data_IF_660176903326
#
_entry.id   IF_660176903326
#
_cell.length_a   1.000
_cell.length_b   1.000
_cell.length_c   1.000
_cell.angle_alpha   90.00
_cell.angle_beta   90.00
_cell.angle_gamma   90.00
#
_symmetry.space_group_name_H-M   'P 1'
#
loop_
_entity.id
_entity.type
_entity.pdbx_description
1 polymer ?
#
# COMPACT_ATOMS: atom_id res chain seq x y z
N UNK A 1 -18.51 -0.22 -0.21
CA UNK A 1 -18.46 0.97 -1.02
C UNK A 1 -18.59 0.09 -2.17
N UNK A 2 -19.48 -0.06 -2.85
CA UNK A 2 -20.52 -0.72 -4.04
C UNK A 2 -19.92 0.35 -4.70
N UNK A 3 -18.68 -0.28 -5.74
CA UNK A 3 -18.13 0.04 -6.87
C UNK A 3 -17.37 1.50 -7.28
N UNK A 4 -16.32 1.70 -6.64
CA UNK A 4 -15.95 3.13 -6.82
C UNK A 4 -15.88 3.51 -8.08
N UNK A 5 -16.78 4.33 -8.65
CA UNK A 5 -16.77 4.67 -10.01
C UNK A 5 -16.52 6.32 -10.24
N UNK A 6 -14.77 6.71 -9.84
CA UNK A 6 -14.42 7.80 -10.26
C UNK A 6 -14.21 8.27 -11.55
N UNK A 7 -14.38 9.75 -11.74
CA UNK A 7 -14.08 10.60 -12.74
C UNK A 7 -12.56 9.80 -12.86
N UNK A 8 -11.95 9.77 -14.18
CA UNK A 8 -10.76 9.45 -14.65
C UNK A 8 -9.86 10.64 -15.44
N UNK A 9 -8.66 10.55 -15.55
CA UNK A 9 -7.68 11.07 -16.49
C UNK A 9 -8.59 10.80 -17.96
N UNK A 10 -8.81 10.27 -18.52
CA UNK A 10 -9.80 9.34 -19.66
C UNK A 10 -11.32 10.11 -19.99
N UNK A 11 -11.60 10.65 -18.86
CA UNK A 11 -13.10 11.48 -18.44
C UNK A 11 -12.90 13.13 -18.98
N UNK A 12 -11.43 13.70 -18.60
CA UNK A 12 -11.84 15.03 -19.13
C UNK A 12 -11.02 15.80 -19.69
N UNK A 13 -11.09 17.21 -20.08
CA UNK A 13 -9.68 17.55 -20.93
C UNK A 13 -9.11 18.96 -20.58
N UNK A 14 -8.24 18.34 -20.39
CA UNK A 14 -7.03 19.21 -19.73
C UNK A 14 -6.35 20.07 -20.73
N UNK A 15 -6.61 20.29 -22.25
CA UNK A 15 -5.94 20.84 -23.35
C UNK A 15 -5.82 22.21 -23.06
N UNK A 16 -4.88 22.96 -22.49
CA UNK A 16 -4.64 24.71 -22.42
C UNK A 16 -4.92 24.69 -20.79
N UNK A 17 -5.25 24.06 -20.31
CA UNK A 17 -5.50 23.87 -18.58
C UNK A 17 -4.48 23.51 -18.00
N UNK A 18 -3.96 24.56 -16.55
CA UNK A 18 -3.42 23.91 -15.89
C UNK A 18 -3.49 22.82 -14.79
N UNK A 19 -3.13 21.84 -14.57
CA UNK A 19 -3.75 20.33 -13.50
C UNK A 19 -2.68 20.30 -12.58
N UNK A 20 -3.15 20.41 -11.31
CA UNK A 20 -2.48 19.77 -10.23
C UNK A 20 -2.82 18.30 -10.04
N UNK A 21 -1.65 17.41 -10.61
CA UNK A 21 -1.41 16.30 -10.31
C UNK A 21 -0.46 15.67 -8.78
N UNK A 22 -1.20 15.34 -7.52
CA UNK A 22 -0.74 14.73 -6.41
C UNK A 22 0.20 13.52 -6.71
N UNK A 23 1.37 13.23 -7.00
CA UNK A 23 2.06 11.55 -6.87
C UNK A 23 2.48 11.69 -6.11
N UNK A 24 2.99 10.42 -5.94
CA UNK A 24 4.24 9.97 -4.34
C UNK A 24 5.38 9.64 -5.67
N UNK A 25 5.88 10.75 -5.07
CA UNK A 25 7.68 10.87 -5.62
C UNK A 25 8.16 10.65 -4.15
N UNK A 26 7.81 10.21 -3.00
CA UNK A 26 8.74 9.80 -1.89
C UNK A 26 9.53 8.77 -2.10
N UNK A 27 10.37 9.07 -2.76
CA UNK A 27 11.76 7.91 -3.23
C UNK A 27 12.34 7.75 -2.16
N UNK A 28 13.27 6.08 -1.93
CA UNK A 28 14.51 6.22 -0.93
C UNK A 28 15.50 7.04 -1.18
N UNK A 29 16.39 7.99 -0.40
CA UNK A 29 17.63 8.71 -0.48
C UNK A 29 18.27 8.09 0.13
N UNK A 30 19.67 8.03 -0.76
CA UNK A 30 20.96 7.43 0.60
C UNK A 30 22.12 8.94 -0.55
N UNK A 31 22.52 9.78 0.53
CA UNK A 31 23.41 11.23 0.61
C UNK A 31 23.10 11.71 -1.20
N UNK A 32 21.54 11.80 -1.14
CA UNK A 32 20.62 12.53 -2.36
C UNK A 32 20.87 12.38 -3.30
N UNK A 33 21.04 10.85 -3.37
CA UNK A 33 20.95 9.86 -4.51
C UNK A 33 19.84 9.31 -4.41
N UNK A 34 18.76 9.00 -5.61
CA UNK A 34 17.85 8.16 -5.47
C UNK A 34 18.28 6.80 -5.94
N UNK A 35 17.45 5.20 -4.89
CA UNK A 35 18.38 4.17 -4.87
C UNK A 35 17.34 3.45 -5.70
N UNK A 36 16.21 4.03 -5.39
CA UNK A 36 14.96 3.12 -5.98
C UNK A 36 14.07 4.22 -6.51
N UNK A 37 13.47 4.42 -8.19
CA UNK A 37 12.34 5.28 -8.71
C UNK A 37 11.77 4.59 -8.95
N UNK A 38 11.37 3.63 -8.93
CA UNK A 38 9.53 2.68 -8.64
C UNK A 38 8.60 3.98 -9.04
N UNK A 39 8.45 4.44 -7.68
CA UNK A 39 7.31 5.25 -7.45
C UNK A 39 7.57 6.68 -8.58
N UNK A 40 8.38 6.90 -9.26
CA UNK A 40 8.53 7.85 -10.67
C UNK A 40 7.96 6.96 -11.55
N UNK A 41 8.42 6.16 -12.06
CA UNK A 41 8.17 5.39 -12.90
C UNK A 41 6.65 4.75 -13.14
N UNK A 42 6.08 4.44 -12.13
CA UNK A 42 4.74 4.64 -11.49
C UNK A 42 4.09 5.54 -12.06
N UNK A 43 4.33 6.61 -11.76
CA UNK A 43 3.64 8.05 -12.04
C UNK A 43 3.35 8.12 -13.67
N UNK A 44 4.38 8.03 -14.51
CA UNK A 44 4.80 8.36 -15.80
C UNK A 44 3.70 7.88 -16.63
N UNK A 45 2.63 6.87 -16.19
CA UNK A 45 1.53 6.83 -17.30
C UNK A 45 0.19 8.27 -17.39
N UNK A 46 0.19 8.20 -16.01
CA UNK A 46 -0.89 9.62 -15.77
C UNK A 46 0.13 10.69 -16.38
N UNK A 47 1.06 10.87 -15.70
CA UNK A 47 2.16 12.19 -16.27
C UNK A 47 1.99 12.31 -17.78
N UNK A 48 2.35 11.50 -18.69
CA UNK A 48 2.65 11.20 -20.00
C UNK A 48 0.99 11.35 -20.80
N UNK A 49 0.12 11.11 -20.64
CA UNK A 49 -1.44 11.19 -20.68
C UNK A 49 -1.37 12.63 -20.20
N UNK A 50 -1.26 13.18 -19.62
CA UNK A 50 -1.96 14.66 -18.99
C UNK A 50 -1.52 15.69 -20.38
N UNK A 51 0.49 15.25 -20.53
CA UNK A 51 1.49 15.92 -21.43
C UNK A 51 0.50 15.89 -22.74
N UNK A 52 0.44 14.38 -23.61
CA UNK A 52 -0.06 14.29 -24.61
C UNK A 52 -1.71 14.79 -25.24
N UNK A 53 -2.38 14.93 -23.91
CA UNK A 53 -3.65 15.96 -24.37
C UNK A 53 -3.16 17.50 -24.20
N UNK A 54 -2.54 18.04 -23.99
CA UNK A 54 -1.55 19.35 -23.93
C UNK A 54 -1.58 20.04 -22.54
N UNK A 55 -2.21 19.21 -21.35
CA UNK A 55 -2.55 19.97 -20.32
C UNK A 55 -1.10 20.75 -19.69
N UNK A 56 -1.00 21.95 -18.89
CA UNK A 56 -0.22 22.24 -18.03
C UNK A 56 0.43 21.59 -17.02
N UNK A 57 0.98 20.61 -16.66
CA UNK A 57 1.17 19.40 -15.52
C UNK A 57 1.76 20.29 -14.23
N UNK A 58 1.08 20.26 -13.38
CA UNK A 58 2.31 21.09 -11.99
C UNK A 58 2.52 19.50 -11.48
N UNK A 59 3.43 18.91 -10.54
CA UNK A 59 3.44 17.61 -9.96
C UNK A 59 3.37 18.11 -8.14
N UNK A 60 2.70 17.79 -7.66
CA UNK A 60 3.15 17.63 -6.09
C UNK A 60 3.43 16.30 -5.25
N UNK A 61 4.00 16.50 -4.80
CA UNK A 61 4.36 15.33 -3.50
C UNK A 61 5.33 15.75 -2.05
N UNK A 62 4.81 14.60 -1.42
CA UNK A 62 5.77 14.88 -0.27
C UNK A 62 6.97 14.06 -0.80
N UNK A 63 7.95 14.25 0.94
CA UNK A 63 8.71 13.29 0.49
C UNK A 63 9.77 13.20 2.39
N UNK A 64 9.83 12.33 2.31
CA UNK A 64 10.09 11.86 4.04
C UNK A 64 9.34 12.52 5.21
N UNK A 65 9.90 12.94 6.32
CA UNK A 65 9.19 13.66 7.31
C UNK A 65 10.26 14.87 8.22
N UNK A 66 10.31 16.19 7.33
CA UNK A 66 10.54 17.00 7.96
C UNK A 66 10.11 17.62 8.80
N UNK A 67 11.14 17.87 9.99
CA UNK A 67 10.54 18.34 11.17
C UNK A 67 10.77 19.48 11.69
N UNK A 68 11.23 20.19 11.17
CA UNK A 68 11.83 21.62 11.31
C UNK A 68 11.54 22.80 10.26
N UNK A 69 10.51 22.45 9.40
CA UNK A 69 10.04 22.90 8.36
C UNK A 69 11.26 22.58 6.87
N UNK A 70 11.26 23.53 5.65
CA UNK A 70 12.98 23.15 4.68
C UNK A 70 13.81 22.19 5.13
N UNK A 71 14.30 21.08 4.56
CA UNK A 71 15.52 20.78 4.90
C UNK A 71 16.00 20.23 3.63
N UNK A 72 17.01 20.39 3.58
CA UNK A 72 17.60 20.25 2.10
C UNK A 72 17.61 18.91 1.83
N UNK A 73 18.03 18.13 2.80
CA UNK A 73 17.98 16.34 2.72
C UNK A 73 16.41 15.60 2.18
N UNK A 74 15.35 16.61 2.56
CA UNK A 74 14.05 16.51 1.74
C UNK A 74 13.50 17.23 1.16
N UNK A 75 14.33 17.85 0.00
CA UNK A 75 14.09 18.64 -1.26
C UNK A 75 13.79 17.41 -2.22
N UNK A 76 12.66 17.60 -3.16
CA UNK A 76 12.37 16.68 -4.26
C UNK A 76 13.17 16.89 -5.52
N UNK A 77 14.44 18.07 -5.30
CA UNK A 77 15.17 18.52 -6.68
C UNK A 77 15.22 16.93 -7.45
N UNK A 78 16.22 15.97 -6.64
CA UNK A 78 16.43 14.83 -7.49
C UNK A 78 15.65 13.92 -7.75
N UNK A 79 14.21 13.95 -7.34
CA UNK A 79 13.26 13.83 -8.36
C UNK A 79 12.85 14.11 -8.97
N UNK A 80 12.43 15.16 -9.37
CA UNK A 80 12.72 16.61 -10.75
C UNK A 80 13.39 15.85 -11.38
N UNK A 81 15.13 16.30 -11.55
CA UNK A 81 16.07 15.86 -12.20
C UNK A 81 16.08 13.92 -13.11
N UNK A 82 15.26 12.85 -12.21
CA UNK A 82 14.90 12.19 -12.38
C UNK A 82 13.98 11.74 -13.46
N UNK A 83 12.75 12.59 -13.02
CA UNK A 83 11.71 12.93 -14.30
C UNK A 83 12.21 13.01 -15.53
N UNK A 84 12.70 14.45 -15.46
CA UNK A 84 13.74 14.99 -16.67
C UNK A 84 14.08 14.03 -17.62
N UNK A 85 14.95 12.89 -16.62
CA UNK A 85 15.90 11.95 -17.84
C UNK A 85 15.02 11.06 -18.48
N UNK A 86 14.16 11.01 -17.63
CA UNK A 86 12.78 10.01 -18.33
C UNK A 86 11.77 10.37 -19.50
N UNK A 87 11.97 11.34 -18.91
CA UNK A 87 11.11 12.52 -19.93
C UNK A 87 12.26 13.22 -21.06
N UNK A 88 12.51 12.90 -21.66
CA UNK A 88 13.57 13.89 -22.58
C UNK A 88 13.31 14.58 -23.30
N UNK A 89 12.19 14.34 -24.07
CA UNK A 89 11.25 15.39 -25.08
C UNK A 89 10.43 16.51 -24.80
N UNK A 90 10.00 15.98 -22.92
CA UNK A 90 9.51 17.25 -22.22
C UNK A 90 10.09 18.07 -21.64
N UNK A 91 9.79 19.36 -21.26
CA UNK A 91 10.35 20.54 -21.11
C UNK A 91 9.89 19.86 -18.81
N UNK A 92 10.72 19.83 -18.57
CA UNK A 92 10.47 19.43 -16.87
C UNK A 92 11.42 20.66 -16.51
N UNK A 93 10.62 21.65 -15.24
CA UNK A 93 10.89 22.49 -14.66
C UNK A 93 10.85 22.62 -12.78
N UNK A 94 11.79 22.15 -12.02
CA UNK A 94 11.85 22.26 -10.64
C UNK A 94 11.90 23.52 -9.94
N UNK A 95 10.77 23.84 -9.44
CA UNK A 95 10.28 25.36 -8.58
C UNK A 95 10.80 25.02 -7.10
N UNK A 96 12.22 25.53 -7.30
CA UNK A 96 12.95 25.69 -5.98
C UNK A 96 12.21 26.51 -5.17
N UNK A 97 11.39 26.09 -3.88
CA UNK A 97 10.74 27.09 -2.91
C UNK A 97 9.84 26.31 -2.19
N UNK A 98 10.84 26.96 -0.89
CA UNK A 98 10.54 26.82 0.55
C UNK A 98 8.70 26.92 0.89
N UNK A 99 8.83 27.88 0.68
CA UNK A 99 6.84 27.72 0.80
C UNK A 99 5.72 27.12 0.46
N UNK A 100 6.43 26.27 -1.34
CA UNK A 100 6.02 25.51 -1.83
C UNK A 100 5.61 26.16 -3.05
N UNK A 101 4.23 27.08 -2.67
CA UNK A 101 3.57 27.73 -3.32
C UNK A 101 3.80 29.56 -3.11
N UNK A 102 5.23 29.67 -3.38
CA UNK A 102 6.08 31.04 -3.12
C UNK A 102 6.20 31.87 -5.01
N UNK A 103 7.02 33.10 -4.70
CA UNK A 103 7.19 33.53 -5.95
C UNK A 103 7.58 32.68 -7.46
N UNK A 104 9.08 31.98 -6.89
CA UNK A 104 9.71 30.91 -7.49
C UNK A 104 8.22 29.65 -8.19
N UNK A 105 7.48 29.20 -7.51
CA UNK A 105 6.57 28.30 -7.73
C UNK A 105 5.56 28.93 -8.71
N UNK A 106 4.98 29.65 -8.27
CA UNK A 106 4.19 31.26 -9.32
C UNK A 106 4.78 31.42 -10.64
N UNK A 107 6.05 31.62 -10.38
CA UNK A 107 6.51 32.27 -11.79
C UNK A 107 6.92 30.96 -13.07
N UNK A 108 7.57 29.89 -12.19
CA UNK A 108 7.75 28.43 -12.73
C UNK A 108 6.44 28.15 -13.67
N UNK A 109 5.08 28.29 -12.98
CA UNK A 109 3.67 27.81 -13.46
C UNK A 109 3.25 29.05 -14.33
N UNK A 110 3.33 30.37 -14.20
CA UNK A 110 2.92 31.38 -14.75
C UNK A 110 3.91 30.91 -16.46
N UNK A 111 4.94 30.57 -16.51
CA UNK A 111 6.01 31.07 -17.63
C UNK A 111 5.21 29.13 -18.48
N UNK A 112 4.52 28.39 -18.10
CA UNK A 112 4.21 26.67 -18.78
C UNK A 112 3.55 27.16 -20.06
N UNK A 113 4.03 26.40 -21.10
CA UNK A 113 3.13 25.91 -22.17
C UNK A 113 2.04 25.06 -22.05
N UNK A 114 1.68 24.51 -23.21
CA UNK A 114 1.19 23.39 -23.16
C UNK A 114 1.79 22.10 -23.35
N UNK A 115 1.85 20.67 -22.49
CA UNK A 115 2.35 20.15 -22.45
C UNK A 115 3.55 20.02 -21.17
N UNK A 116 4.16 21.26 -20.70
CA UNK A 116 5.06 21.57 -20.06
C UNK A 116 4.96 20.71 -18.53
N UNK A 117 6.10 20.67 -18.11
CA UNK A 117 5.86 19.83 -16.57
C UNK A 117 6.94 21.15 -15.50
N UNK A 118 5.97 21.27 -14.42
CA UNK A 118 6.34 22.08 -13.46
C UNK A 118 6.51 20.99 -11.96
N UNK A 119 7.50 20.49 -11.72
CA UNK A 119 7.51 19.97 -10.08
C UNK A 119 7.47 20.87 -8.85
N UNK A 120 6.40 20.71 -7.78
CA UNK A 120 6.71 21.52 -6.64
C UNK A 120 8.00 21.22 -5.59
N UNK A 121 8.47 21.99 -4.51
CA UNK A 121 8.98 21.60 -3.81
C UNK A 121 8.19 20.57 -2.88
N UNK A 122 8.82 20.04 -2.08
CA UNK A 122 8.18 19.16 -0.96
C UNK A 122 7.23 19.46 0.04
N UNK A 123 5.64 19.21 -0.26
CA UNK A 123 4.33 19.60 0.17
C UNK A 123 4.66 19.84 2.05
N UNK A 124 5.59 18.85 2.64
CA UNK A 124 5.28 18.86 4.22
C UNK A 124 6.47 20.27 4.50
N UNK A 125 7.02 20.80 3.60
CA UNK A 125 8.17 21.98 4.01
C UNK A 125 6.83 22.70 4.51
N UNK A 126 5.22 23.08 4.42
CA UNK A 126 4.30 23.69 5.06
C UNK A 126 4.14 23.11 6.04
N UNK A 127 4.53 22.09 6.65
CA UNK A 127 4.30 21.56 8.36
C UNK A 127 3.16 21.43 8.73
N UNK A 128 2.14 21.40 9.35
CA UNK A 128 0.83 21.24 9.81
C UNK A 128 -0.27 22.07 8.89
N UNK A 129 0.27 22.89 8.01
CA UNK A 129 -0.64 23.43 6.84
C UNK A 129 -1.40 22.08 5.69
N UNK A 130 -0.08 21.73 5.40
CA UNK A 130 -0.36 20.27 5.10
C UNK A 130 -0.84 19.12 5.75
N UNK A 131 -0.13 18.96 6.87
CA UNK A 131 -0.37 17.51 7.59
C UNK A 131 -2.22 17.62 8.07
N UNK A 132 -2.32 18.85 8.48
CA UNK A 132 -3.43 18.54 8.82
C UNK A 132 -4.66 19.40 8.31
N UNK A 133 -4.64 19.36 7.10
CA UNK A 133 -5.31 19.55 5.97
C UNK A 133 -5.63 21.13 6.36
N UNK A 134 -4.97 21.80 5.82
CA UNK A 134 -5.00 23.35 6.13
C UNK A 134 -5.58 23.91 4.68
N UNK A 135 -6.84 24.51 5.20
CA UNK A 135 -7.28 25.14 4.53
C UNK A 135 -6.64 26.45 3.32
N UNK A 136 -5.97 27.14 4.05
CA UNK A 136 -5.33 28.68 3.32
C UNK A 136 -4.34 28.05 2.42
N UNK A 137 -3.82 26.55 2.83
CA UNK A 137 -2.78 25.90 1.82
C UNK A 137 -3.20 25.41 0.60
N UNK A 138 -4.33 24.59 1.10
CA UNK A 138 -5.63 24.00 0.18
C UNK A 138 -5.35 24.91 -0.84
N UNK A 139 -6.00 26.13 -0.87
CA UNK A 139 -6.17 26.87 -1.58
C UNK A 139 -5.34 27.90 -2.58
N UNK A 140 -4.10 28.26 -1.92
CA UNK A 140 -2.92 28.32 -2.24
C UNK A 140 -2.79 27.73 -3.02
N UNK A 141 -2.89 25.82 -3.08
CA UNK A 141 -2.65 24.65 -4.38
C UNK A 141 -3.16 25.28 -5.76
N UNK A 142 -4.84 25.59 -5.46
CA UNK A 142 -5.54 25.20 -6.06
C UNK A 142 -5.76 26.55 -7.35
N UNK A 143 -4.98 27.55 -6.61
CA UNK A 143 -4.63 29.10 -7.01
C UNK A 143 -3.68 28.91 -8.24
N UNK A 144 -2.84 28.49 -7.79
CA UNK A 144 -1.60 28.04 -8.43
C UNK A 144 -1.80 27.56 -9.74
N UNK A 145 -2.97 26.99 -9.41
CA UNK A 145 -3.46 25.97 -11.25
C UNK A 145 -4.81 26.82 -11.75
N UNK A 146 -5.23 28.02 -11.49
CA UNK A 146 -6.37 29.05 -11.93
C UNK A 146 -7.20 27.89 -11.53
N UNK A 147 -7.58 27.33 -10.21
CA UNK A 147 -8.49 26.92 -9.81
C UNK A 147 -9.56 25.32 -10.83
N UNK A 148 -8.30 25.17 -11.59
CA UNK A 148 -8.78 24.33 -12.64
C UNK A 148 -9.09 22.95 -12.47
N UNK A 149 -7.81 21.89 -12.47
CA UNK A 149 -8.19 20.34 -12.90
C UNK A 149 -6.85 19.70 -11.24
N UNK A 150 -7.39 19.40 -10.42
CA UNK A 150 -6.96 18.19 -9.44
C UNK A 150 -6.70 16.70 -9.73
N UNK A 151 -5.82 15.96 -9.89
CA UNK A 151 -5.81 14.82 -10.06
C UNK A 151 -4.73 14.09 -8.92
N UNK A 152 -5.56 12.80 -8.71
CA UNK A 152 -5.12 12.23 -7.52
C UNK A 152 -4.77 11.21 -7.90
N UNK A 153 -3.02 10.61 -8.16
CA UNK A 153 -2.33 9.57 -8.26
C UNK A 153 -1.35 8.56 -7.23
N UNK A 154 -1.53 9.61 -6.05
CA UNK A 154 -0.72 8.79 -5.08
C UNK A 154 -1.28 8.41 -4.05
N UNK A 155 -1.81 6.94 -3.89
CA UNK A 155 -2.48 5.72 -3.70
C UNK A 155 -2.07 5.45 -2.25
N UNK A 156 -0.71 5.45 -2.17
CA UNK A 156 -0.20 5.57 -0.54
C UNK A 156 0.02 6.48 0.38
N UNK A 157 -0.61 7.78 0.04
CA UNK A 157 -0.85 8.83 0.90
C UNK A 157 -2.70 8.93 0.81
N UNK A 158 -3.29 8.39 0.12
CA UNK A 158 -4.68 8.14 -0.21
C UNK A 158 -5.39 8.13 1.06
N UNK A 159 -5.02 7.57 2.01
CA UNK A 159 -5.68 7.33 3.65
C UNK A 159 -5.04 8.52 4.26
N UNK A 160 -4.59 9.69 3.70
CA UNK A 160 -4.27 10.79 4.54
C UNK A 160 -5.35 12.17 4.15
N UNK A 161 -6.11 12.60 4.66
CA UNK A 161 -6.61 13.78 4.86
C UNK A 161 -5.60 15.39 4.79
N UNK A 162 -4.71 15.36 3.42
CA UNK A 162 -3.53 16.13 3.72
C UNK A 162 -4.46 17.40 2.96
N UNK A 163 -3.64 18.47 3.10
CA UNK A 163 -4.32 19.66 1.98
C UNK A 163 -3.68 19.20 0.58
N UNK A 164 -2.59 18.59 -0.04
CA UNK A 164 -2.26 18.25 -1.56
C UNK A 164 -3.19 16.88 -1.88
N UNK A 165 -3.83 16.39 -0.73
CA UNK A 165 -4.78 15.02 -0.83
C UNK A 165 -6.09 15.12 -1.25
N UNK A 166 -6.33 15.74 -0.17
CA UNK A 166 -7.99 16.08 0.25
C UNK A 166 -8.46 17.31 -0.14
N UNK A 167 -8.11 18.22 0.61
CA UNK A 167 -8.31 20.00 0.81
C UNK A 167 -8.51 20.56 -0.35
N UNK A 168 -7.17 20.61 -1.24
CA UNK A 168 -7.59 21.17 -2.67
C UNK A 168 -8.72 20.92 -3.36
N UNK A 169 -9.04 19.78 -3.00
CA UNK A 169 -10.74 19.29 -3.91
C UNK A 169 -11.81 20.12 -3.98
N UNK A 170 -11.56 21.23 -2.54
CA UNK A 170 -12.62 21.77 -2.14
C UNK A 170 -12.94 23.02 -3.26
N UNK A 171 -11.72 23.50 -3.66
CA UNK A 171 -11.50 24.79 -4.55
C UNK A 171 -10.93 24.82 -5.83
N UNK A 172 -10.89 23.31 -6.54
CA UNK A 172 -10.77 23.20 -8.01
C UNK A 172 -12.29 23.41 -8.60
N UNK A 173 -12.40 23.51 -9.92
CA UNK A 173 -13.56 22.96 -10.70
C UNK A 173 -13.55 21.78 -11.12
N UNK A 174 -12.75 20.74 -11.23
CA UNK A 174 -12.60 18.91 -11.85
C UNK A 174 -11.66 18.49 -11.23
N UNK A 175 -12.11 17.21 -10.83
CA UNK A 175 -11.47 16.47 -9.80
C UNK A 175 -11.21 15.04 -10.61
N UNK A 176 -10.35 14.53 -10.66
CA UNK A 176 -10.29 12.94 -11.30
C UNK A 176 -9.21 12.08 -10.40
N UNK A 177 -9.21 10.92 -10.83
CA UNK A 177 -8.30 9.92 -10.13
C UNK A 177 -7.25 9.77 -11.49
N UNK A 178 -5.72 9.52 -11.33
CA UNK A 178 -4.71 8.86 -12.16
C UNK A 178 -4.92 7.05 -12.23
N UNK A 179 -4.43 6.74 -13.79
CA UNK A 179 -4.08 5.93 -13.74
C UNK A 179 -3.12 4.67 -12.80
N UNK A 180 -2.77 5.14 -11.74
CA UNK A 180 -2.37 4.51 -10.97
C UNK A 180 -3.33 4.08 -9.95
N UNK A 181 -3.93 5.44 -9.52
CA UNK A 181 -5.00 5.18 -8.37
C UNK A 181 -6.26 4.38 -9.08
N UNK A 182 -6.70 4.53 -10.20
CA UNK A 182 -7.47 3.74 -11.09
C UNK A 182 -7.31 2.30 -10.99
N UNK A 183 -6.01 2.09 -10.98
CA UNK A 183 -5.76 0.23 -11.41
C UNK A 183 -5.96 -0.24 -9.54
N UNK A 184 -5.38 0.51 -8.68
CA UNK A 184 -5.81 0.18 -7.25
C UNK A 184 -7.29 -0.02 -6.98
N UNK A 185 -8.48 1.06 -7.29
CA UNK A 185 -9.51 1.26 -7.28
C UNK A 185 -10.43 0.17 -7.88
N UNK A 186 -9.55 -0.72 -9.44
CA UNK A 186 -9.74 -1.61 -9.72
C UNK A 186 -9.80 -2.81 -9.51
N UNK A 187 -8.27 -3.53 -8.70
CA UNK A 187 -8.28 -4.27 -8.64
C UNK A 187 -8.33 -4.76 -7.08
N UNK A 188 -7.82 -3.86 -6.15
CA UNK A 188 -7.99 -4.29 -4.22
C UNK A 188 -9.56 -3.38 -4.15
N UNK A 189 -10.23 -2.73 -4.82
CA UNK A 189 -11.87 -2.25 -4.78
C UNK A 189 -12.14 -3.21 -4.69
N UNK A 190 -12.25 -3.43 -6.46
CA UNK A 190 -13.38 -4.78 -6.30
C UNK A 190 -13.03 -5.84 -5.87
N UNK A 191 -11.77 -6.85 -5.84
CA UNK A 191 -11.32 -7.81 -4.81
C UNK A 191 -11.95 -7.74 -3.31
N UNK A 192 -12.23 -6.62 -2.77
CA UNK A 192 -12.80 -6.41 -1.53
C UNK A 192 -14.33 -6.27 -1.40
N UNK A 193 -15.11 -5.40 -2.22
CA UNK A 193 -16.58 -4.56 -2.47
C UNK A 193 -17.46 -6.26 -3.04
N UNK A 194 -16.59 -6.67 -4.49
CA UNK A 194 -17.59 -6.80 -5.27
C UNK A 194 -16.35 -8.30 -5.93
N UNK A 195 -15.89 -9.34 -5.03
CA UNK A 195 -15.26 -10.07 -5.53
C UNK A 195 -15.95 -11.52 -6.12
N UNK A 196 -15.02 -12.15 -6.98
CA UNK A 196 -15.29 -13.56 -7.85
C UNK A 196 -15.39 -14.69 -6.79
N UNK A 197 -16.02 -15.10 -6.60
CA UNK A 197 -15.92 -16.34 -5.22
C UNK A 197 -15.37 -17.73 -6.37
N UNK A 198 -15.18 -18.43 -5.49
CA UNK A 198 -14.30 -18.49 -4.02
C UNK A 198 -13.58 -17.22 -3.44
N UNK A 199 -13.80 -16.08 -2.88
CA UNK A 199 -12.45 -15.53 -2.50
C UNK A 199 -11.94 -15.62 -0.99
N UNK A 200 -10.56 -15.42 -1.11
CA UNK A 200 -9.82 -16.39 0.07
C UNK A 200 -8.77 -15.06 0.42
N UNK A 201 -8.63 -14.43 1.68
CA UNK A 201 -7.62 -13.70 2.28
C UNK A 201 -7.06 -14.25 2.96
N UNK A 202 -5.87 -13.51 2.92
CA UNK A 202 -4.74 -14.39 3.72
C UNK A 202 -3.71 -13.24 4.56
N UNK A 203 -3.96 -13.32 5.74
CA UNK A 203 -3.57 -12.26 6.56
C UNK A 203 -1.85 -13.43 7.31
N UNK A 204 -1.31 -12.34 7.49
CA UNK A 204 0.15 -12.51 8.39
C UNK A 204 0.28 -11.40 8.86
N UNK A 205 2.09 -11.37 9.47
CA UNK A 205 2.74 -10.58 9.52
C UNK A 205 3.17 -11.27 11.55
N UNK A 206 3.54 -10.36 12.36
CA UNK A 206 4.31 -10.42 13.57
C UNK A 206 3.00 -10.15 14.68
N UNK A 207 2.18 -9.35 14.62
CA UNK A 207 1.37 -8.53 15.74
C UNK A 207 -0.21 -8.84 15.12
N UNK A 208 -1.08 -9.57 16.07
CA UNK A 208 -2.46 -9.90 15.63
C UNK A 208 -2.62 -8.60 16.07
N UNK A 209 -2.56 -7.72 16.83
CA UNK A 209 -2.90 -6.39 17.39
C UNK A 209 -2.69 -5.29 16.35
N UNK A 210 -2.46 -5.32 15.38
CA UNK A 210 -1.98 -4.70 14.02
C UNK A 210 -3.29 -4.63 12.70
N UNK A 211 -4.11 -5.97 13.27
CA UNK A 211 -5.02 -6.26 11.74
C UNK A 211 -6.02 -6.95 12.49
N UNK A 212 -6.64 -6.49 13.73
CA UNK A 212 -7.59 -6.76 14.41
C UNK A 212 -9.35 -6.07 13.35
N UNK A 213 -9.23 -4.69 12.97
CA UNK A 213 -10.11 -4.16 11.87
C UNK A 213 -10.38 -4.95 10.56
N UNK A 214 -8.91 -5.47 9.98
CA UNK A 214 -8.66 -6.03 8.89
C UNK A 214 -9.22 -7.27 8.97
N UNK A 215 -9.05 -8.07 10.15
CA UNK A 215 -9.57 -9.75 9.91
C UNK A 215 -11.28 -9.42 10.37
N UNK A 216 -11.78 -8.61 10.96
CA UNK A 216 -13.33 -8.42 11.50
C UNK A 216 -13.76 -7.98 9.88
N UNK A 217 -13.68 -7.19 9.28
CA UNK A 217 -13.81 -6.79 8.25
C UNK A 217 -13.49 -7.98 6.79
N UNK A 218 -12.70 -8.52 6.75
CA UNK A 218 -12.78 -9.77 5.81
C UNK A 218 -13.36 -10.70 6.14
N UNK A 219 -13.51 -10.90 7.50
CA UNK A 219 -14.58 -12.18 7.71
C UNK A 219 -15.81 -11.77 7.12
N UNK A 220 -16.22 -11.07 6.76
CA UNK A 220 -17.66 -10.52 6.28
C UNK A 220 -17.80 -11.02 4.94
N UNK A 221 -16.55 -10.53 4.16
CA UNK A 221 -16.51 -10.10 2.94
C UNK A 221 -15.89 -11.48 1.89
N UNK A 222 -14.64 -12.53 3.20
CA UNK A 222 -14.13 -13.46 1.87
C UNK A 222 -15.39 -14.71 2.19
N UNK A 223 -15.05 -16.38 1.85
CA UNK A 223 -15.24 -16.97 2.07
C UNK A 223 -13.97 -17.88 3.11
N UNK A 224 -12.86 -17.81 3.01
CA UNK A 224 -11.87 -18.46 3.54
C UNK A 224 -11.09 -17.25 4.06
N UNK A 225 -10.78 -16.95 5.60
CA UNK A 225 -9.25 -16.57 5.88
C UNK A 225 -8.30 -17.74 6.45
N UNK A 226 -7.15 -16.97 6.08
CA UNK A 226 -5.97 -17.50 6.45
C UNK A 226 -5.56 -16.91 7.36
N UNK A 227 -4.98 -17.10 8.28
CA UNK A 227 -4.09 -16.45 9.07
C UNK A 227 -2.88 -17.03 9.52
N UNK A 228 -1.69 -16.53 9.20
CA UNK A 228 -0.11 -17.28 9.49
C UNK A 228 0.57 -16.73 10.44
N UNK A 229 1.86 -15.96 9.73
CA UNK A 229 3.23 -15.31 10.31
C UNK A 229 3.09 -15.68 12.13
N UNK A 230 3.43 -14.34 12.72
CA UNK A 230 3.31 -14.24 14.51
C UNK A 230 2.10 -14.12 15.04
N UNK A 231 1.21 -13.43 14.47
CA UNK A 231 0.27 -13.37 14.89
C UNK A 231 -0.97 -14.54 14.78
N UNK A 232 -0.33 -15.53 14.12
CA UNK A 232 -1.52 -17.06 14.58
C UNK A 232 -1.01 -17.35 15.74
N UNK A 233 0.15 -17.16 16.37
CA UNK A 233 0.11 -18.09 17.64
C UNK A 233 -1.12 -17.84 18.66
N UNK A 234 -1.18 -16.16 18.84
CA UNK A 234 -2.70 -15.86 19.61
C UNK A 234 -3.57 -16.96 19.24
N UNK A 235 -3.99 -16.80 18.24
CA UNK A 235 -5.60 -17.63 17.33
C UNK A 235 -4.90 -19.44 18.50
N UNK A 236 -4.17 -19.52 18.40
CA UNK A 236 -3.36 -20.75 18.54
C UNK A 236 -3.67 -21.04 20.28
N UNK A 237 -3.10 -19.92 20.83
CA UNK A 237 -2.79 -19.70 22.15
C UNK A 237 -4.68 -19.78 22.68
N UNK A 238 -5.49 -19.20 21.62
CA UNK A 238 -6.86 -18.91 22.22
C UNK A 238 -7.56 -19.72 22.20
N UNK A 239 -7.00 -21.12 21.12
CA UNK A 239 -7.85 -22.87 21.21
C UNK A 239 -7.46 -23.56 22.36
N UNK A 240 -6.49 -23.13 23.03
CA UNK A 240 -6.14 -23.83 24.26
C UNK A 240 -5.08 -24.69 24.02
N UNK A 241 -4.31 -24.26 23.15
CA UNK A 241 -2.78 -24.67 22.83
C UNK A 241 -1.36 -23.76 23.17
N UNK A 242 -0.63 -25.15 23.78
CA UNK A 242 0.54 -24.18 24.34
C UNK A 242 1.51 -23.71 23.08
N UNK A 243 2.29 -23.01 22.81
CA UNK A 243 2.72 -22.22 21.90
C UNK A 243 4.64 -22.39 22.14
N UNK A 244 4.54 -22.08 23.78
CA UNK A 244 6.15 -22.58 23.79
C UNK A 244 6.28 -20.62 24.01
N UNK A 245 7.46 -20.26 23.65
CA UNK A 245 8.12 -19.10 23.65
C UNK A 245 7.74 -18.29 22.38
N UNK A 246 6.95 -18.64 21.22
CA UNK A 246 6.10 -18.19 20.59
C UNK A 246 5.46 -16.45 20.86
N UNK A 247 5.42 -15.84 19.68
CA UNK A 247 5.14 -14.44 20.01
C UNK A 247 3.44 -14.58 20.33
N UNK A 248 3.31 -14.01 21.08
CA UNK A 248 1.46 -13.79 21.66
C UNK A 248 1.31 -12.58 22.43
N UNK A 249 0.18 -11.94 22.07
CA UNK A 249 -0.58 -11.17 22.58
C UNK A 249 -1.69 -11.85 23.59
N UNK A 250 -0.91 -11.88 24.90
CA UNK A 250 -2.19 -12.29 25.66
C UNK A 250 -3.60 -11.22 25.99
N UNK A 251 -3.60 -9.50 25.34
CA UNK A 251 -4.60 -9.01 25.83
C UNK A 251 -5.50 -9.12 24.62
N UNK A 252 -5.19 -10.03 24.01
CA UNK A 252 -5.96 -10.35 22.30
C UNK A 252 -6.38 -11.87 22.37
N UNK A 253 -6.57 -12.32 23.26
CA UNK A 253 -6.80 -13.86 23.25
C UNK A 253 -8.17 -13.65 23.01
N UNK A 254 -8.90 -12.94 23.54
CA UNK A 254 -10.99 -13.13 23.70
C UNK A 254 -10.88 -12.44 22.31
N UNK A 255 -10.48 -11.48 21.70
CA UNK A 255 -11.12 -11.08 21.02
C UNK A 255 -10.53 -12.41 19.36
N UNK A 256 -9.42 -12.77 19.77
CA UNK A 256 -9.52 -14.16 19.16
C UNK A 256 -10.37 -15.30 18.88
N UNK A 257 -10.60 -15.51 20.06
CA UNK A 257 -12.03 -16.28 19.73
C UNK A 257 -13.04 -16.07 19.75
N UNK A 258 -13.54 -14.56 19.97
CA UNK A 258 -14.62 -13.76 19.38
C UNK A 258 -14.92 -13.66 17.37
N UNK A 259 -13.13 -13.53 16.98
CA UNK A 259 -13.02 -13.76 15.95
C UNK A 259 -13.55 -15.39 15.35
N UNK A 260 -13.09 -16.01 15.78
CA UNK A 260 -13.09 -17.86 15.27
C UNK A 260 -14.80 -18.12 15.77
N UNK A 261 -15.55 -17.52 16.44
CA UNK A 261 -16.82 -17.42 16.49
C UNK A 261 -17.31 -16.65 15.67
N UNK A 262 -17.17 -15.69 15.40
CA UNK A 262 -17.65 -15.26 14.05
C UNK A 262 -17.47 -15.28 12.82
N UNK A 263 -16.36 -16.32 12.24
CA UNK A 263 -16.48 -16.85 11.08
C UNK A 263 -17.37 -18.56 11.30
N UNK A 264 -17.31 -19.04 12.39
CA UNK A 264 -18.56 -20.06 12.36
C UNK A 264 -19.80 -19.77 12.22
N UNK A 265 -20.19 -18.15 12.73
CA UNK A 265 -21.67 -18.00 12.73
C UNK A 265 -21.90 -17.48 11.55
N UNK A 266 -20.56 -16.65 10.47
CA UNK A 266 -20.54 -16.37 9.19
C UNK A 266 -20.89 -17.58 7.79
N UNK A 267 -20.86 -18.82 8.57
CA UNK A 267 -20.46 -20.03 7.66
C UNK A 267 -18.89 -19.80 7.01
N UNK A 268 -17.91 -19.12 7.87
CA UNK A 268 -16.66 -19.13 7.20
C UNK A 268 -15.71 -19.92 7.30
N UNK A 269 -14.81 -19.98 6.26
CA UNK A 269 -13.72 -20.94 7.05
C UNK A 269 -12.29 -19.92 7.35
N UNK A 270 -12.03 -20.15 8.77
CA UNK A 270 -10.61 -19.62 9.16
C UNK A 270 -9.82 -20.63 9.02
N UNK A 271 -8.56 -20.38 8.21
CA UNK A 271 -7.48 -21.66 8.73
C UNK A 271 -6.52 -20.93 9.44
N UNK A 272 -6.22 -21.87 10.67
CA UNK A 272 -4.97 -21.69 11.36
C UNK A 272 -3.62 -22.28 11.05
N UNK A 273 -2.45 -22.12 10.98
CA UNK A 273 -1.14 -23.54 10.96
C UNK A 273 -1.61 -24.50 11.88
N UNK A 274 -1.37 -25.88 11.27
CA UNK A 274 -1.47 -26.96 11.75
C UNK A 274 -0.36 -27.53 11.92
N UNK A 275 0.88 -27.00 11.82
CA UNK A 275 1.95 -27.54 12.03
C UNK A 275 2.85 -26.41 11.85
N UNK A 276 3.76 -26.13 12.57
CA UNK A 276 5.10 -24.54 12.48
C UNK A 276 6.26 -25.27 12.89
N UNK A 277 6.90 -24.73 11.92
CA UNK A 277 8.76 -24.59 12.17
C UNK A 277 9.23 -23.73 13.42
N UNK A 278 9.71 -24.79 14.22
CA UNK A 278 10.01 -23.89 15.32
C UNK A 278 11.41 -23.53 15.50
N UNK A 279 11.98 -23.02 16.24
CA UNK A 279 13.94 -22.70 16.92
C UNK A 279 13.68 -22.41 18.00
N UNK A 280 15.22 -22.53 18.78
CA UNK A 280 15.13 -22.02 19.90
C UNK A 280 14.80 -20.68 20.54
N UNK A 281 15.63 -19.85 19.22
CA UNK A 281 15.26 -18.16 19.65
C UNK A 281 15.20 -17.87 18.21
N UNK A 282 15.04 -16.26 18.19
CA UNK A 282 14.99 -15.64 16.87
C UNK A 282 16.59 -15.50 16.02
N UNK A 283 16.20 -15.51 14.65
CA UNK A 283 17.86 -15.33 14.43
C UNK A 283 18.73 -14.19 14.20
N UNK A 284 19.40 -14.17 14.71
CA UNK A 284 20.44 -12.86 14.92
C UNK A 284 21.73 -13.14 14.32
N UNK A 285 22.36 -12.02 13.29
CA UNK A 285 21.64 -11.24 12.21
C UNK A 285 20.07 -12.04 11.82
N UNK A 286 19.02 -11.52 11.43
CA UNK A 286 17.85 -12.24 11.10
C UNK A 286 18.32 -13.02 9.89
N UNK A 287 19.14 -12.78 8.68
CA UNK A 287 19.56 -13.93 8.01
C UNK A 287 20.69 -14.97 8.48
N UNK A 288 20.94 -14.99 9.84
CA UNK A 288 22.06 -16.33 10.28
C UNK A 288 21.59 -17.60 10.03
N UNK A 289 22.52 -18.26 9.84
CA UNK A 289 21.76 -19.97 9.76
C UNK A 289 20.98 -20.50 10.96
N UNK A 290 20.24 -21.00 10.89
CA UNK A 290 18.74 -21.42 12.31
C UNK A 290 18.62 -22.60 11.76
N UNK A 291 19.07 -23.53 12.98
CA UNK A 291 18.72 -25.52 13.18
C UNK A 291 16.62 -24.71 13.31
N UNK A 292 16.23 -25.60 12.45
CA UNK A 292 14.59 -25.77 13.08
C UNK A 292 14.15 -27.00 13.10
N UNK A 293 13.18 -26.97 13.33
CA UNK A 293 12.13 -28.52 13.44
C UNK A 293 10.95 -28.09 12.94
N UNK A 294 9.59 -28.98 12.14
CA UNK A 294 8.62 -28.94 11.84
C UNK A 294 8.02 -29.74 13.05
N UNK A 295 6.72 -29.30 13.84
CA UNK A 295 6.51 -30.21 14.68
C UNK A 295 4.89 -29.61 14.40
N UNK A 296 3.76 -30.62 15.09
CA UNK A 296 2.18 -29.99 15.27
C UNK A 296 1.79 -28.86 15.75
N UNK A 297 1.24 -28.15 15.37
CA UNK A 297 0.67 -26.43 15.74
C UNK A 297 0.43 -26.72 17.58
N UNK A 298 -0.24 -28.12 17.92
CA UNK A 298 -0.25 -28.05 19.55
C UNK A 298 0.62 -29.01 20.23
N UNK A 299 1.60 -29.37 19.49
CA UNK A 299 3.14 -29.82 20.37
C UNK A 299 4.10 -28.94 20.23
N UNK A 300 4.47 -27.85 19.95
CA UNK A 300 5.12 -26.53 20.29
C UNK A 300 6.25 -26.86 21.75
N UNK A 301 7.23 -27.10 21.46
CA UNK A 301 8.01 -27.43 22.87
C UNK A 301 8.04 -26.22 23.59
N UNK A 302 8.06 -25.84 24.80
CA UNK A 302 8.03 -24.91 25.98
C UNK A 302 9.42 -23.93 25.48
N UNK A 303 10.10 -24.93 25.12
CA UNK A 303 11.71 -23.94 24.87
C UNK A 303 11.72 -23.43 23.31
N UNK A 304 10.82 -23.76 22.78
CA UNK A 304 11.01 -23.27 22.07
C UNK A 304 9.96 -22.42 21.39
N UNK A 305 10.33 -21.36 20.40
CA UNK A 305 9.22 -20.52 19.24
C UNK A 305 9.10 -20.86 18.12
N UNK A 306 7.78 -20.64 17.66
CA UNK A 306 7.22 -20.40 15.93
C UNK A 306 7.96 -19.31 15.29
N UNK A 307 8.49 -19.63 13.71
CA UNK A 307 8.88 -18.60 13.09
C UNK A 307 8.39 -19.46 12.19
N UNK A 308 7.93 -20.04 11.53
CA UNK A 308 7.43 -20.06 10.34
C UNK A 308 5.77 -21.09 10.02
N UNK A 309 5.29 -21.31 9.22
CA UNK A 309 4.13 -22.71 9.30
C UNK A 309 4.98 -23.61 8.31
N UNK A 310 4.70 -24.77 9.01
CA UNK A 310 5.06 -25.74 8.19
C UNK A 310 4.04 -26.88 6.77
N UNK A 311 5.24 -27.69 6.58
CA UNK A 311 4.74 -28.45 5.11
C UNK A 311 3.27 -28.60 4.51
N UNK A 312 2.60 -29.27 6.41
CA UNK A 312 1.25 -29.64 6.29
C UNK A 312 0.43 -28.63 6.12
N UNK A 313 0.70 -27.46 6.79
CA UNK A 313 -0.03 -25.79 6.40
C UNK A 313 0.50 -25.57 5.26
N UNK A 314 1.24 -25.77 4.58
CA UNK A 314 1.89 -25.09 3.35
C UNK A 314 0.99 -25.72 2.40
N UNK A 315 0.80 -27.05 2.73
CA UNK A 315 -0.37 -27.91 1.49
C UNK A 315 -1.74 -26.89 1.73
N UNK A 316 -1.93 -27.15 3.25
CA UNK A 316 -3.76 -26.61 3.41
C UNK A 316 -3.92 -25.20 2.94
N UNK A 317 -2.77 -24.67 3.43
CA UNK A 317 -3.05 -23.20 2.66
C UNK A 317 -3.27 -22.93 1.24
N UNK A 318 -2.09 -23.85 -0.02
CA UNK A 318 -2.13 -23.92 -1.10
C UNK A 318 -2.97 -24.34 -1.69
N UNK A 319 -3.58 -25.46 -0.96
CA UNK A 319 -5.06 -26.26 -1.64
C UNK A 319 -6.38 -25.00 -1.72
N UNK A 320 -6.54 -24.04 -0.73
CA UNK A 320 -7.84 -23.02 -0.28
C UNK A 320 -7.06 -21.92 -1.48
N UNK A 321 -5.91 -22.00 -1.79
CA UNK A 321 -5.85 -20.86 -3.27
C UNK A 321 -5.81 -21.55 -4.32
N UNK A 322 -5.70 -22.83 -4.59
CA UNK A 322 -5.98 -23.39 -5.66
C UNK A 322 -7.23 -23.21 -6.21
N UNK A 323 -8.73 -23.08 -5.30
CA UNK A 323 -9.63 -23.18 -5.63
C UNK A 323 -10.60 -21.69 -5.41
N UNK A 324 -9.90 -20.99 -5.48
CA UNK A 324 -9.92 -19.34 -5.28
C UNK A 324 -10.09 -19.09 -6.77
N UNK A 325 -10.91 -17.69 -6.70
CA UNK A 325 -11.12 -16.78 -8.10
C UNK A 325 -10.42 -15.95 -7.80
N UNK A 326 -10.70 -15.42 -6.39
CA UNK A 326 -9.85 -13.81 -5.72
C UNK A 326 -9.09 -14.26 -4.82
N UNK A 327 -7.76 -13.87 -4.34
CA UNK A 327 -6.76 -13.84 -3.63
C UNK A 327 -6.49 -12.40 -2.99
N UNK A 328 -6.55 -11.55 -1.56
CA UNK A 328 -5.72 -10.90 -1.38
C UNK A 328 -5.24 -11.51 -0.43
N UNK A 329 -3.96 -11.53 -0.36
CA UNK A 329 -2.51 -11.32 0.57
C UNK A 329 -2.07 -9.98 1.46
N UNK A 330 -2.07 -10.41 2.30
CA UNK A 330 -1.54 -9.48 3.57
C UNK A 330 -0.32 -9.45 4.28
N UNK A 331 0.66 -9.43 4.67
CA UNK A 331 1.57 -9.99 5.70
C UNK A 331 2.53 -11.69 5.60
N UNK A 332 3.86 -11.52 4.97
CA UNK A 332 4.42 -13.11 5.43
C UNK A 332 4.17 -13.90 6.55
N UNK A 333 4.28 -15.23 6.66
CA UNK A 333 3.98 -16.22 7.04
C UNK A 333 5.10 -16.56 7.63
N UNK A 334 5.86 -16.16 7.72
CA UNK A 334 6.86 -16.63 8.96
C UNK A 334 7.77 -15.09 8.45
N UNK A 335 9.64 -15.29 9.08
CA UNK A 335 10.61 -14.90 8.71
C UNK A 335 11.34 -14.80 8.00
N UNK A 336 10.42 -14.15 6.87
CA UNK A 336 11.05 -14.72 5.56
C UNK A 336 12.22 -14.10 4.69
N UNK A 337 13.02 -12.97 5.67
CA UNK A 337 14.26 -12.36 5.28
C UNK A 337 15.22 -13.73 5.77
N UNK A 338 15.13 -14.78 6.46
CA UNK A 338 15.56 -15.84 7.12
C UNK A 338 15.58 -16.84 5.92
N UNK A 339 16.07 -17.38 4.69
CA UNK A 339 16.08 -18.48 3.53
C UNK A 339 15.43 -20.11 4.72
N UNK A 340 15.81 -20.06 5.68
CA UNK A 340 15.00 -20.93 6.54
C UNK A 340 14.01 -21.00 6.83
N UNK A 341 13.45 -19.85 7.26
CA UNK A 341 11.95 -19.56 7.84
C UNK A 341 11.26 -18.86 6.36
N UNK A 342 11.51 -19.00 5.51
CA UNK A 342 11.03 -18.32 3.89
C UNK A 342 9.90 -19.26 3.09
N UNK A 343 10.59 -21.01 3.26
CA UNK A 343 9.60 -21.63 3.29
C UNK A 343 8.20 -21.53 2.89
N UNK A 344 7.44 -20.92 4.38
CA UNK A 344 6.02 -21.08 3.64
C UNK A 344 5.62 -19.86 3.33
N UNK A 345 6.21 -18.81 3.25
CA UNK A 345 5.80 -17.50 2.25
C UNK A 345 6.10 -17.77 1.04
N UNK A 346 7.09 -18.62 0.46
CA UNK A 346 7.55 -19.20 -0.60
C UNK A 346 6.56 -20.24 -1.12
N UNK A 347 5.55 -20.52 -0.55
CA UNK A 347 4.81 -21.47 -1.11
C UNK A 347 3.79 -21.16 -0.96
N UNK A 348 3.20 -19.86 -0.16
CA UNK A 348 2.07 -19.44 -0.57
C UNK A 348 1.97 -18.49 -1.93
N UNK A 349 3.29 -18.28 -1.77
CA UNK A 349 3.56 -17.26 -3.31
C UNK A 349 3.44 -18.30 -4.55
N UNK A 350 3.98 -19.31 -4.58
CA UNK A 350 3.65 -20.08 -5.08
C UNK A 350 2.52 -20.85 -5.91
N UNK A 351 1.96 -20.80 -5.10
CA UNK A 351 0.37 -20.80 -5.08
C UNK A 351 -0.13 -19.81 -5.23
N UNK A 352 0.09 -18.64 -5.31
CA UNK A 352 -1.07 -17.45 -5.82
C UNK A 352 -0.37 -17.59 -7.61
N UNK A 353 0.71 -18.39 -7.32
CA UNK A 353 1.92 -17.46 -8.81
C UNK A 353 0.71 -19.28 -9.93
N UNK A 354 0.46 -19.93 -8.75
CA UNK A 354 0.00 -21.31 -10.12
C UNK A 354 -1.39 -21.04 -10.33
N UNK A 355 -1.83 -20.16 -9.63
CA UNK A 355 -3.74 -20.07 -9.55
C UNK A 355 -3.91 -18.99 -11.07
N UNK A 356 -5.15 -19.87 -11.51
CA UNK A 356 -6.09 -18.97 -11.88
C UNK A 356 -6.95 -17.58 -11.54
N UNK A 357 -6.70 -17.66 -10.06
CA UNK A 357 -7.28 -16.72 -9.91
C UNK A 357 -7.02 -15.17 -9.33
N UNK A 358 -7.49 -14.00 -9.71
CA UNK A 358 -7.56 -12.73 -9.07
C UNK A 358 -6.13 -12.45 -8.32
N UNK A 359 -4.94 -12.50 -8.06
CA UNK A 359 -4.28 -12.27 -6.65
C UNK A 359 -3.51 -10.75 -6.82
N UNK A 360 -3.88 -10.22 -5.47
CA UNK A 360 -3.91 -8.97 -5.04
C UNK A 360 -2.97 -8.99 -3.95
N UNK A 361 -1.54 -8.43 -3.70
CA UNK A 361 -0.65 -8.26 -2.83
C UNK A 361 -0.79 -6.72 -2.28
N UNK A 362 -1.05 -6.28 -0.95
CA UNK A 362 -1.32 -5.93 0.09
C UNK A 362 0.12 -5.44 1.12
N UNK A 363 0.20 -4.31 1.42
CA UNK A 363 0.85 -3.98 2.53
C UNK A 363 2.81 -4.47 1.91
N UNK A 364 3.50 -3.34 2.41
CA UNK A 364 4.54 -3.28 2.45
C UNK A 364 5.69 -4.57 2.57
N UNK A 365 5.36 -5.25 3.39
CA UNK A 365 6.41 -6.80 3.95
C UNK A 365 5.48 -7.98 2.80
N UNK A 366 4.58 -7.60 2.58
CA UNK A 366 3.86 -8.77 1.43
C UNK A 366 4.67 -8.62 0.38
N UNK A 367 4.79 -7.35 -0.12
CA UNK A 367 5.08 -6.82 -1.64
C UNK A 367 6.34 -6.81 -1.38
N UNK A 368 7.09 -6.95 -0.62
CA UNK A 368 8.77 -6.86 -0.45
C UNK A 368 8.91 -8.71 -0.77
N UNK A 369 8.39 -9.08 0.28
CA UNK A 369 8.79 -10.59 0.06
C UNK A 369 8.14 -11.46 -1.33
N UNK A 370 7.18 -10.76 -2.05
CA UNK A 370 6.60 -11.30 -3.49
C UNK A 370 7.76 -10.54 -4.68
N UNK A 371 8.47 -9.97 -3.94
CA UNK A 371 9.47 -9.21 -4.72
C UNK A 371 11.01 -9.89 -4.88
N UNK A 372 11.01 -9.92 -3.61
CA UNK A 372 12.38 -10.21 -3.32
C UNK A 372 12.04 -11.74 -3.58
N UNK A 373 11.51 -12.61 -3.34
CA UNK A 373 11.08 -14.03 -3.71
C UNK A 373 11.16 -14.45 -5.39
N UNK A 374 10.44 -13.56 -6.25
CA UNK A 374 11.28 -13.43 -7.20
C UNK A 374 9.55 -13.95 -8.12
N UNK A 375 8.32 -13.93 -6.96
CA UNK A 375 7.06 -14.06 -7.82
C UNK A 375 6.51 -13.08 -8.18
N UNK A 376 6.90 -11.44 -8.35
CA UNK A 376 6.13 -10.22 -8.84
C UNK A 376 5.72 -10.53 -10.11
N UNK A 377 5.72 -10.57 -11.15
CA UNK A 377 5.29 -10.68 -11.91
C UNK A 377 4.24 -11.56 -12.36
N UNK A 378 3.90 -12.77 -11.25
CA UNK A 378 2.76 -13.41 -11.52
C UNK A 378 1.67 -13.04 -11.01
N UNK A 379 1.81 -12.09 -9.92
CA UNK A 379 0.50 -11.22 -9.60
C UNK A 379 -0.42 -10.48 -9.97
N UNK A 380 -1.44 -10.60 -9.91
CA UNK A 380 -2.52 -9.99 -10.75
C UNK A 380 -2.19 -8.35 -10.56
N UNK A 381 -1.95 -8.26 -9.55
CA UNK A 381 -2.19 -6.53 -8.35
C UNK A 381 -0.87 -6.90 -7.55
N UNK A 382 0.08 -5.98 -7.48
CA UNK A 382 0.81 -5.54 -5.87
C UNK A 382 0.73 -4.06 -5.86
N UNK A 383 -0.05 -4.12 -5.01
CA UNK A 383 -0.60 -2.35 -4.16
C UNK A 383 0.58 -1.72 -3.91
N UNK A 384 0.76 -0.44 -4.01
CA UNK A 384 1.91 0.36 -3.37
C UNK A 384 1.68 1.23 -2.10
N UNK A 385 0.36 0.64 -1.55
CA UNK A 385 -0.62 1.95 -0.66
C UNK A 385 0.44 1.83 0.65
N UNK A 386 0.48 0.59 0.95
CA UNK A 386 1.19 0.30 2.23
C UNK A 386 0.56 0.20 2.85
N UNK A 387 0.20 1.43 4.04
CA UNK A 387 -0.57 1.80 4.95
C UNK A 387 -2.07 1.75 4.57
N UNK A 388 -2.11 2.66 2.94
CA UNK A 388 -3.23 2.83 2.52
C UNK A 388 -4.18 1.81 2.26
N UNK A 389 -3.61 0.60 1.58
CA UNK A 389 -4.24 -0.61 1.70
C UNK A 389 -4.54 -1.36 2.57
N UNK A 390 -3.98 -1.33 3.86
CA UNK A 390 -4.47 -1.46 4.96
C UNK A 390 -5.59 -1.06 5.50
N UNK A 391 -5.48 0.08 5.23
CA UNK A 391 -6.68 1.08 6.20
C UNK A 391 -7.91 0.22 5.43
N UNK A 392 -7.62 0.31 3.66
CA UNK A 392 -9.02 0.00 2.65
C UNK A 392 -9.44 -1.84 3.43
N UNK A 393 -8.44 -2.43 3.42
CA UNK A 393 -8.76 -3.71 3.86
C UNK A 393 -9.63 -3.32 5.38
N UNK A 394 -9.45 -2.69 6.08
CA UNK A 394 -10.17 -2.01 7.56
C UNK A 394 -11.26 -2.21 7.40
N UNK A 395 -11.91 -1.88 6.20
CA UNK A 395 -13.51 -0.76 5.43
C UNK A 395 -13.09 0.30 5.68
N UNK A 396 -12.12 1.03 5.88
CA UNK A 396 -12.23 2.51 6.38
C UNK A 396 -12.00 3.22 4.82
N UNK A 397 -13.08 4.64 4.67
CA UNK A 397 -13.12 5.49 3.62
C UNK A 397 -11.71 6.19 3.25
N UNK A 398 -11.49 5.87 2.22
CA UNK A 398 -9.85 6.36 2.35
C UNK A 398 -10.08 8.11 2.13
N UNK A 399 -9.86 9.12 2.82
CA UNK A 399 -10.16 10.68 2.40
C UNK A 399 -9.49 10.91 0.71
N UNK A 400 -8.58 10.75 -0.01
CA UNK A 400 -7.95 11.00 -0.54
C UNK A 400 -8.75 10.79 -2.36
N UNK A 401 -9.61 9.68 -1.77
CA UNK A 401 -10.27 8.81 -3.13
C UNK A 401 -11.45 9.52 -3.29
N UNK A 402 -12.33 9.26 -2.14
CA UNK A 402 -13.54 9.51 -1.62
C UNK A 402 -13.96 11.51 -1.99
N UNK A 403 -13.16 12.16 -1.93
CA UNK A 403 -12.68 13.64 -2.35
C UNK A 403 -13.41 13.80 -3.68
N UNK A 404 -12.79 12.87 -4.55
CA UNK A 404 -13.03 12.67 -6.07
C UNK A 404 -14.38 12.91 -6.74
N UNK A 405 -14.69 13.48 -7.43
CA UNK A 405 -15.88 13.03 -8.33
C UNK A 405 -16.22 11.59 -8.88
N UNK A 406 -17.37 11.43 -8.57
CA UNK A 406 -17.97 10.07 -8.91
C UNK A 406 -18.18 10.20 -10.72
N UNK A 407 -18.36 9.55 -11.44
CA UNK A 407 -18.78 9.06 -12.49
C UNK A 407 -20.78 9.45 -13.27
#
# INVERSE_FOLDING_TARGET
MAGLNKVTVDDINVKGKKVLVRVDFNVPLKDGVITNDNRITAALPTIKKLVADGGKVVLCSHLGKPKNGPEAKFSLAPAAARLAELLPETKVTFAADDTVVGDNAKKAVAEMADGDIVVLENTRFRGAEETKNGEAFAKELADLVDDEVFVMDAFGSAHRAHASTAGVTKFVKETAVGYLMQKEINYLGNAVETPVRPFVAILGGAKVADKLNVISNLLEKCDTLIIGGGMAYTFLKAQGKEVGLSLVDDTKIDYCKEMMAKAEKLGKKLLLPIDTTVAAGFPDPIDAPIDVEVVDSDKIPADKEGLDIGTKTQALFGEAVKSAKTVVWNGPMGVFENPTLAKGTIAVAKALAETDATTIIGGGDSSAAVIQLGFADKMSHISTGGGASLEYLEGKVLPGIDVIADK
#
